data_IF_907215762666
#
_entry.id   IF_907215762666
#
_cell.length_a   1.000
_cell.length_b   1.000
_cell.length_c   1.000
_cell.angle_alpha   90.00
_cell.angle_beta   90.00
_cell.angle_gamma   90.00
#
_symmetry.space_group_name_H-M   'P 1'
#
loop_
_entity.id
_entity.type
_entity.pdbx_description
1 polymer ?
#
# COMPACT_ATOMS: atom_id res chain seq x y z
N UNK A 1 16.00 22.50 68.86
CA UNK A 1 14.89 21.96 68.38
C UNK A 1 14.30 22.62 66.79
N UNK A 2 14.78 24.31 66.89
CA UNK A 2 14.46 25.11 66.06
C UNK A 2 15.00 25.20 64.34
N UNK A 3 16.73 24.94 64.91
CA UNK A 3 17.54 24.40 63.79
C UNK A 3 17.01 22.76 63.02
N UNK A 4 16.53 21.92 63.39
CA UNK A 4 16.24 20.33 63.34
C UNK A 4 14.55 20.93 62.11
N UNK A 5 13.72 21.28 63.24
CA UNK A 5 12.72 22.19 62.18
C UNK A 5 12.94 22.67 60.52
N UNK A 6 13.97 23.61 60.48
CA UNK A 6 14.37 24.66 59.60
C UNK A 6 14.98 23.81 58.66
N UNK A 7 15.69 22.52 59.05
CA UNK A 7 16.14 22.02 58.00
C UNK A 7 15.54 21.13 57.77
N UNK A 8 14.15 19.96 57.66
CA UNK A 8 13.20 19.58 57.88
C UNK A 8 12.50 20.21 56.60
N UNK A 9 12.51 21.22 56.83
CA UNK A 9 10.89 22.12 56.04
C UNK A 9 12.03 22.08 54.86
N UNK A 10 13.02 22.35 54.35
CA UNK A 10 14.05 22.23 53.19
C UNK A 10 14.61 21.02 52.70
N UNK A 11 14.43 19.98 53.40
CA UNK A 11 14.92 18.56 52.96
C UNK A 11 13.31 17.40 52.25
N UNK A 12 12.36 17.59 53.36
CA UNK A 12 11.48 16.83 52.48
C UNK A 12 10.97 17.43 51.33
N UNK A 13 11.06 19.00 50.60
CA UNK A 13 10.49 18.96 49.39
C UNK A 13 11.37 18.49 48.53
N UNK A 14 12.67 18.41 48.98
CA UNK A 14 13.74 17.95 48.06
C UNK A 14 13.72 16.51 47.71
N UNK A 15 13.52 15.90 48.76
CA UNK A 15 13.57 14.40 49.06
C UNK A 15 11.97 13.86 48.02
N UNK A 16 11.41 14.68 48.32
CA UNK A 16 9.68 14.57 47.49
C UNK A 16 9.93 14.45 46.07
N UNK A 17 10.99 15.65 45.51
CA UNK A 17 10.82 15.93 44.16
C UNK A 17 11.81 14.54 43.50
N UNK A 18 13.14 14.67 44.39
CA UNK A 18 13.86 13.08 43.79
C UNK A 18 12.66 12.03 43.43
N UNK A 19 11.83 11.80 44.61
CA UNK A 19 11.24 10.44 44.22
C UNK A 19 9.77 10.48 43.31
N UNK A 20 9.66 11.74 43.17
CA UNK A 20 8.86 11.92 41.91
C UNK A 20 9.46 11.83 40.67
N UNK A 21 10.52 12.20 40.23
CA UNK A 21 11.33 11.78 39.12
C UNK A 21 11.56 10.49 38.87
N UNK A 22 12.31 9.70 40.46
CA UNK A 22 12.44 8.45 40.38
C UNK A 22 11.20 7.50 40.01
N UNK A 23 10.14 8.23 40.02
CA UNK A 23 8.92 7.39 39.71
C UNK A 23 8.43 7.74 38.38
N UNK A 24 8.72 8.94 38.27
CA UNK A 24 8.34 8.76 36.34
C UNK A 24 9.43 8.57 35.75
N UNK A 25 10.89 8.36 35.65
CA UNK A 25 11.45 7.64 35.18
C UNK A 25 11.57 5.82 35.19
N UNK A 26 10.49 5.32 36.31
CA UNK A 26 10.33 4.02 36.22
C UNK A 26 8.91 3.79 35.64
N UNK A 27 8.10 4.80 35.49
CA UNK A 27 6.64 4.78 34.55
C UNK A 27 7.30 4.53 33.45
N UNK A 28 8.20 5.55 32.99
CA UNK A 28 8.71 5.88 31.01
C UNK A 28 9.15 4.63 30.91
N UNK A 29 9.95 3.96 31.27
CA UNK A 29 10.62 3.10 30.96
C UNK A 29 10.33 1.24 30.31
N UNK A 30 9.47 1.25 30.34
CA UNK A 30 8.58 0.22 29.59
C UNK A 30 8.08 0.82 28.21
N UNK A 31 8.10 2.39 28.23
CA UNK A 31 7.85 2.95 26.77
C UNK A 31 9.56 2.76 25.80
N UNK A 32 10.09 3.30 27.02
CA UNK A 32 12.09 3.21 26.00
C UNK A 32 12.27 1.69 25.67
N UNK A 33 11.70 0.78 26.47
CA UNK A 33 12.03 -0.59 25.85
C UNK A 33 11.24 -0.80 25.10
N UNK A 34 10.03 -0.79 24.63
CA UNK A 34 9.38 -0.92 23.38
C UNK A 34 10.06 -0.69 22.37
N UNK A 35 10.23 1.28 22.45
CA UNK A 35 11.10 1.90 21.54
C UNK A 35 12.51 0.99 20.70
N UNK A 36 12.66 0.86 21.92
CA UNK A 36 14.08 0.36 21.90
C UNK A 36 14.24 -1.33 21.10
N UNK A 37 13.21 -1.64 21.65
CA UNK A 37 13.21 -3.05 20.60
C UNK A 37 12.60 -3.22 19.51
N UNK A 38 11.53 -2.43 18.95
CA UNK A 38 11.38 -1.73 17.88
C UNK A 38 12.50 -1.27 16.86
N UNK A 39 13.22 -0.63 17.04
CA UNK A 39 14.34 0.06 16.70
C UNK A 39 15.55 -1.02 15.98
N UNK A 40 15.68 -1.89 17.48
CA UNK A 40 16.65 -2.92 16.90
C UNK A 40 15.51 -3.88 16.23
N UNK A 41 14.52 -4.61 16.27
CA UNK A 41 13.92 -5.41 14.82
C UNK A 41 14.36 -5.07 13.76
N UNK A 42 14.15 -3.26 13.81
CA UNK A 42 13.60 -2.30 12.29
C UNK A 42 15.07 -2.99 11.85
N UNK A 43 16.55 -2.24 12.56
CA UNK A 43 17.70 -2.26 12.39
C UNK A 43 18.47 -3.74 11.68
N UNK A 44 17.57 -4.78 12.76
CA UNK A 44 17.73 -5.94 11.79
C UNK A 44 17.14 -6.76 10.93
N UNK A 45 16.20 -6.15 10.24
CA UNK A 45 15.19 -6.56 9.23
C UNK A 45 16.03 -5.12 8.16
N UNK A 46 16.91 -4.31 8.61
CA UNK A 46 17.31 -3.55 7.32
C UNK A 46 18.48 -3.86 6.67
N UNK A 47 19.09 -5.01 7.57
CA UNK A 47 20.33 -5.64 6.68
C UNK A 47 19.75 -6.40 5.78
N UNK A 48 18.44 -7.02 5.59
CA UNK A 48 17.76 -8.69 4.98
C UNK A 48 17.86 -8.33 3.30
N UNK A 49 17.42 -6.85 3.21
CA UNK A 49 16.56 -6.27 1.80
C UNK A 49 17.41 -6.87 0.91
N UNK A 50 16.80 -8.09 -0.13
CA UNK A 50 16.93 -8.12 -1.05
C UNK A 50 16.40 -7.20 -1.93
N UNK A 51 16.60 -6.25 -2.59
CA UNK A 51 16.44 -6.22 -3.72
C UNK A 51 15.93 -6.33 -4.87
N UNK A 52 14.54 -6.25 -5.37
CA UNK A 52 14.61 -7.23 -6.77
C UNK A 52 14.39 -6.22 -7.55
N UNK A 53 15.32 -5.98 -8.48
CA UNK A 53 16.16 -5.13 -9.25
C UNK A 53 15.03 -5.24 -11.10
N UNK A 54 15.10 -6.61 -11.19
CA UNK A 54 14.46 -6.85 -12.58
C UNK A 54 12.92 -7.72 -11.98
N UNK A 55 12.22 -7.72 -12.98
CA UNK A 55 10.98 -8.84 -13.20
C UNK A 55 10.96 -8.89 -14.79
N UNK A 56 11.14 -9.98 -14.75
CA UNK A 56 11.57 -10.42 -16.22
C UNK A 56 10.72 -11.66 -16.64
N UNK A 57 10.29 -12.60 -15.68
CA UNK A 57 9.29 -13.75 -15.95
C UNK A 57 8.22 -14.17 -15.35
N UNK A 58 8.17 -14.45 -13.88
CA UNK A 58 7.27 -14.60 -12.89
C UNK A 58 7.03 -14.03 -11.32
N UNK A 59 6.14 -13.78 -11.04
CA UNK A 59 6.22 -13.94 -9.34
C UNK A 59 5.42 -15.32 -9.13
N UNK A 60 5.69 -16.16 -7.90
CA UNK A 60 5.48 -17.34 -7.77
C UNK A 60 4.95 -17.25 -6.39
N UNK A 61 3.97 -18.04 -6.07
CA UNK A 61 3.74 -18.00 -4.71
C UNK A 61 3.42 -19.88 -4.47
N UNK A 62 4.20 -20.18 -3.61
CA UNK A 62 3.88 -21.65 -3.53
C UNK A 62 3.83 -22.34 -1.75
N UNK A 63 2.40 -22.92 -1.80
CA UNK A 63 2.03 -23.25 -0.57
C UNK A 63 1.79 -22.16 0.52
N UNK A 64 1.49 -20.62 0.25
CA UNK A 64 1.51 -19.73 1.06
C UNK A 64 0.26 -20.26 1.69
N UNK A 65 0.06 -19.72 3.11
CA UNK A 65 -0.40 -20.04 4.48
C UNK A 65 -0.49 -18.81 4.86
N UNK A 66 -1.91 -18.11 5.37
CA UNK A 66 -2.03 -17.04 6.29
C UNK A 66 -2.79 -16.61 7.12
N UNK A 67 -2.86 -16.12 8.50
CA UNK A 67 -4.19 -16.09 9.12
C UNK A 67 -3.43 -14.58 10.05
N UNK A 68 -4.66 -13.79 10.27
CA UNK A 68 -4.37 -12.94 11.04
C UNK A 68 -5.26 -13.45 12.47
N UNK A 69 -4.24 -13.32 13.30
CA UNK A 69 -3.88 -13.01 15.31
C UNK A 69 -4.96 -12.67 15.61
N UNK A 70 -6.48 -12.83 16.00
CA UNK A 70 -7.43 -12.15 16.66
C UNK A 70 -6.99 -12.11 17.82
N UNK A 71 -6.56 -10.82 18.73
CA UNK A 71 -6.72 -10.15 19.82
C UNK A 71 -8.11 -10.79 21.09
N UNK A 72 -9.07 -10.72 19.87
CA UNK A 72 -10.03 -11.67 20.75
C UNK A 72 -10.04 -12.78 21.05
N UNK A 73 -11.30 -13.88 21.70
CA UNK A 73 -11.24 -15.26 22.07
C UNK A 73 -11.85 -15.74 21.25
N UNK A 74 -12.03 -15.56 19.44
CA UNK A 74 -12.74 -15.71 18.66
C UNK A 74 -11.45 -16.57 17.68
N UNK A 75 -10.47 -16.60 18.07
CA UNK A 75 -9.09 -17.82 17.39
C UNK A 75 -8.68 -17.02 16.44
N UNK A 76 -7.56 -17.61 15.38
CA UNK A 76 -7.07 -17.21 13.87
C UNK A 76 -8.28 -16.92 13.34
N UNK A 77 -8.16 -16.04 12.54
CA UNK A 77 -8.89 -16.12 11.11
C UNK A 77 -8.22 -16.10 9.71
N UNK A 78 -8.25 -17.68 9.97
CA UNK A 78 -7.17 -17.89 8.73
C UNK A 78 -7.71 -17.61 7.13
N UNK A 79 -7.12 -16.92 6.02
CA UNK A 79 -7.29 -16.50 4.92
C UNK A 79 -6.90 -16.81 4.07
N UNK A 80 -5.58 -17.93 3.89
CA UNK A 80 -5.16 -18.29 2.68
C UNK A 80 -4.29 -20.26 3.92
N UNK A 81 -4.71 -21.16 2.97
CA UNK A 81 -4.28 -22.28 3.33
C UNK A 81 -3.69 -22.95 1.75
N UNK A 82 -2.04 -23.33 1.85
CA UNK A 82 -1.80 -23.41 0.73
C UNK A 82 -1.81 -23.18 -0.89
N UNK A 83 -2.04 -22.25 -0.37
CA UNK A 83 -1.98 -21.28 -1.83
C UNK A 83 -1.30 -21.58 -2.49
N UNK A 84 -1.04 -21.70 -3.90
CA UNK A 84 -0.48 -21.78 -5.15
C UNK A 84 -0.88 -20.57 -6.34
N UNK A 85 -0.13 -19.89 -6.98
CA UNK A 85 -0.18 -18.90 -7.80
C UNK A 85 0.88 -18.48 -8.45
N UNK A 86 0.51 -18.35 -9.74
CA UNK A 86 1.99 -17.76 -10.61
C UNK A 86 1.32 -16.64 -11.63
N UNK A 87 2.29 -15.64 -11.69
CA UNK A 87 1.59 -14.34 -12.35
C UNK A 87 2.84 -14.39 -13.59
N UNK A 88 2.88 -14.01 -14.67
CA UNK A 88 3.94 -14.25 -15.31
C UNK A 88 3.59 -12.18 -15.87
N UNK A 89 4.91 -12.38 -16.54
CA UNK A 89 5.13 -10.71 -17.45
C UNK A 89 4.23 -10.31 -17.99
N UNK A 90 3.77 -9.27 -18.02
CA UNK A 90 2.66 -8.68 -19.05
C UNK A 90 1.21 -9.38 -18.85
N UNK A 91 1.08 -10.34 -18.23
CA UNK A 91 -0.36 -10.67 -17.43
C UNK A 91 -1.35 -9.40 -16.90
N UNK A 92 -2.65 -9.73 -17.59
CA UNK A 92 -3.95 -8.91 -17.86
C UNK A 92 -4.50 -9.72 -16.99
N UNK A 93 -4.60 -9.61 -15.69
CA UNK A 93 -5.32 -10.50 -14.47
C UNK A 93 -6.76 -9.81 -13.78
N UNK A 94 -7.42 -10.05 -13.56
CA UNK A 94 -8.25 -9.92 -12.91
C UNK A 94 -8.79 -10.65 -11.55
N UNK A 95 -8.89 -10.14 -10.46
CA UNK A 95 -9.09 -11.21 -9.06
C UNK A 95 -10.74 -10.41 -8.11
N UNK A 96 -11.46 -11.60 -8.87
CA UNK A 96 -12.77 -11.67 -7.98
C UNK A 96 -12.82 -12.07 -6.69
N UNK A 97 -13.82 -11.39 -6.14
CA UNK A 97 -14.61 -12.42 -4.79
C UNK A 97 -15.10 -11.66 -3.97
N UNK A 98 -16.00 -11.52 -2.69
CA UNK A 98 -16.74 -11.47 -2.17
C UNK A 98 -15.68 -10.58 -1.12
N UNK A 99 -16.51 -9.70 -0.66
CA UNK A 99 -15.79 -8.35 0.39
C UNK A 99 -15.11 -9.22 1.19
N UNK A 100 -14.13 -9.08 2.13
CA UNK A 100 -13.49 -9.76 3.47
C UNK A 100 -13.20 -11.66 2.97
N UNK A 101 -12.99 -12.13 1.47
CA UNK A 101 -12.36 -13.42 1.15
C UNK A 101 -10.76 -13.46 0.90
N UNK A 102 -9.93 -12.16 1.31
CA UNK A 102 -8.87 -12.48 1.17
C UNK A 102 -8.00 -11.54 0.25
N UNK A 103 -9.09 -10.78 -0.92
CA UNK A 103 -8.12 -10.38 -1.92
C UNK A 103 -7.39 -9.32 -1.72
N UNK A 104 -7.30 -8.20 -0.94
CA UNK A 104 -6.50 -7.35 -0.26
C UNK A 104 -5.29 -8.29 0.24
N UNK A 105 -5.49 -9.01 1.02
CA UNK A 105 -4.62 -9.51 1.82
C UNK A 105 -3.69 -10.47 0.98
N UNK A 106 -3.91 -10.91 0.06
CA UNK A 106 -3.39 -11.55 -1.26
C UNK A 106 -2.34 -10.16 -2.09
N UNK A 107 -2.91 -9.40 -2.61
CA UNK A 107 -1.99 -8.27 -2.67
C UNK A 107 -0.82 -7.91 -1.76
N UNK A 108 -1.33 -7.43 -0.50
CA UNK A 108 -0.11 -7.01 0.36
C UNK A 108 0.82 -8.59 0.75
N UNK A 109 0.58 -9.29 0.21
CA UNK A 109 1.43 -10.25 0.44
C UNK A 109 1.98 -10.52 -0.69
N UNK A 110 2.18 -10.26 -2.17
CA UNK A 110 2.68 -10.19 -2.82
C UNK A 110 3.64 -8.70 -3.61
N UNK A 111 2.85 -7.65 -2.59
CA UNK A 111 3.34 -6.50 -2.40
C UNK A 111 4.79 -6.73 -0.96
N UNK A 112 4.75 -7.59 -0.29
CA UNK A 112 5.55 -8.20 0.82
C UNK A 112 5.72 -6.95 1.99
N UNK A 113 4.20 -6.48 2.16
CA UNK A 113 3.69 -6.14 3.27
C UNK A 113 3.37 -6.60 4.11
N UNK A 114 2.69 -8.01 3.85
CA UNK A 114 2.31 -9.39 4.83
C UNK A 114 3.20 -9.99 4.29
N UNK A 115 3.71 -10.41 6.19
CA UNK A 115 4.84 -12.09 5.70
C UNK A 115 3.72 -13.24 6.07
N UNK A 116 3.44 -14.39 4.91
CA UNK A 116 2.86 -15.20 5.12
C UNK A 116 3.80 -16.32 6.09
N UNK A 117 2.53 -16.42 6.95
CA UNK A 117 2.89 -17.94 8.16
C UNK A 117 3.90 -19.04 7.42
N UNK A 118 3.53 -19.69 6.32
CA UNK A 118 4.73 -20.57 5.99
C UNK A 118 4.23 -20.25 4.26
N UNK A 119 5.28 -21.32 3.38
CA UNK A 119 5.13 -21.11 2.06
C UNK A 119 6.33 -20.18 1.80
N UNK A 120 6.66 -20.33 0.55
CA UNK A 120 7.55 -19.32 -0.46
C UNK A 120 7.01 -18.49 -1.49
N UNK A 121 7.96 -17.53 -1.72
CA UNK A 121 7.90 -16.26 -2.73
C UNK A 121 8.80 -16.61 -3.25
N UNK A 122 8.41 -16.67 -4.72
CA UNK A 122 10.02 -16.59 -6.00
C UNK A 122 9.66 -14.86 -6.47
N UNK A 123 10.52 -14.46 -6.67
CA UNK A 123 10.48 -13.25 -7.94
C UNK A 123 11.82 -13.77 -9.21
N UNK A 124 11.21 -14.08 -10.35
CA UNK A 124 12.46 -14.54 -11.32
C UNK A 124 12.96 -15.89 -10.84
N UNK A 125 12.35 -16.93 -9.94
CA UNK A 125 13.37 -18.39 -9.80
C UNK A 125 13.95 -17.63 -8.29
N UNK A 126 13.77 -16.51 -7.76
CA UNK A 126 14.76 -16.02 -6.63
C UNK A 126 14.14 -15.91 -5.56
N UNK A 127 14.28 -16.82 -4.57
CA UNK A 127 13.87 -16.32 -3.18
C UNK A 127 13.32 -15.76 -2.28
N UNK A 128 12.39 -14.88 -2.08
CA UNK A 128 12.16 -13.47 -1.39
C UNK A 128 11.74 -13.78 -0.40
N UNK A 129 13.26 -13.35 0.61
CA UNK A 129 12.94 -13.59 1.88
C UNK A 129 12.14 -12.49 2.75
N UNK A 130 10.94 -12.21 3.54
CA UNK A 130 10.47 -11.17 3.78
C UNK A 130 11.25 -10.33 4.89
N UNK A 131 11.36 -9.22 5.20
CA UNK A 131 11.05 -8.19 3.93
C UNK A 131 11.79 -8.16 3.00
N UNK A 132 10.97 -7.90 1.87
CA UNK A 132 11.62 -8.01 0.44
C UNK A 132 11.15 -6.54 0.30
N UNK A 133 11.81 -5.98 -0.74
CA UNK A 133 11.60 -4.44 -1.59
C UNK A 133 11.65 -4.81 -2.97
N UNK A 134 10.61 -4.81 -3.82
CA UNK A 134 10.51 -4.56 -5.46
C UNK A 134 10.25 -3.16 -5.54
N UNK A 135 11.51 -2.46 -5.92
CA UNK A 135 12.21 -1.35 -6.38
C UNK A 135 11.55 -0.82 -7.29
N UNK A 136 10.38 0.07 -7.13
CA UNK A 136 9.89 0.78 -8.11
C UNK A 136 9.05 0.24 -9.30
N UNK A 137 8.98 -0.95 -9.28
CA UNK A 137 8.69 -1.75 -9.90
C UNK A 137 6.91 -2.09 -9.76
N UNK A 138 6.88 -1.78 -8.85
CA UNK A 138 5.40 -2.00 -8.29
C UNK A 138 5.01 -1.03 -7.99
N UNK A 139 3.53 -0.37 -9.03
CA UNK A 139 2.30 0.75 -8.23
C UNK A 139 1.36 0.15 -8.16
N UNK A 140 1.00 0.97 -6.45
CA UNK A 140 -0.56 -0.27 -6.06
C UNK A 140 -1.62 1.36 -5.81
N UNK A 141 -2.70 1.04 -6.35
CA UNK A 141 -3.17 1.66 -5.85
C UNK A 141 -4.77 1.24 -5.19
N UNK A 142 -4.90 1.93 -4.10
CA UNK A 142 -5.49 1.33 -2.60
C UNK A 142 -7.33 1.74 -3.18
N UNK A 143 -8.20 1.29 -2.62
CA UNK A 143 -9.65 1.26 -2.19
C UNK A 143 -9.53 2.18 -2.03
N UNK A 144 -8.93 3.11 -1.15
CA UNK A 144 -8.86 4.19 -0.38
C UNK A 144 -8.31 5.46 -0.84
N UNK A 145 -7.54 5.65 -1.59
CA UNK A 145 -6.47 6.80 -2.04
C UNK A 145 -6.60 7.68 -1.34
N UNK A 146 -5.54 8.40 -0.86
CA UNK A 146 -4.96 9.67 0.06
C UNK A 146 -4.59 10.67 -0.86
N UNK A 147 -5.10 11.95 -0.81
CA UNK A 147 -4.77 12.89 -1.31
C UNK A 147 -3.90 13.83 -0.20
N UNK A 148 -3.12 14.73 -0.87
CA UNK A 148 -2.26 15.62 0.19
C UNK A 148 -2.63 17.37 -0.19
N UNK A 149 -2.65 17.92 1.02
CA UNK A 149 -2.66 19.65 0.61
C UNK A 149 -1.44 20.13 0.14
N UNK A 150 -1.85 20.09 -1.40
CA UNK A 150 -0.83 20.39 -2.18
C UNK A 150 -1.51 20.62 -3.84
N UNK A 151 -0.64 20.64 -4.47
CA UNK A 151 -0.94 20.85 -5.87
C UNK A 151 -1.28 19.88 -6.58
N UNK A 152 -2.65 19.83 -7.14
CA UNK A 152 -2.85 18.49 -8.19
C UNK A 152 -1.75 17.80 -9.11
N UNK A 153 -0.64 18.43 -9.25
CA UNK A 153 0.81 18.09 -9.92
C UNK A 153 1.56 17.04 -8.83
N UNK A 154 1.17 17.96 -7.66
CA UNK A 154 2.83 17.80 -6.61
C UNK A 154 2.05 15.82 -5.68
N UNK A 155 0.22 16.01 -6.13
CA UNK A 155 -0.52 15.25 -5.78
C UNK A 155 0.02 13.77 -7.18
N UNK A 156 0.49 14.06 -7.87
CA UNK A 156 0.62 13.04 -9.10
C UNK A 156 1.90 13.17 -8.85
N UNK A 157 3.27 13.45 -9.03
CA UNK A 157 4.30 13.28 -8.88
C UNK A 157 5.23 12.59 -7.53
N UNK A 158 4.23 12.75 -6.61
CA UNK A 158 4.88 12.15 -4.90
C UNK A 158 6.02 12.19 -4.67
N UNK A 159 6.52 13.07 -4.46
CA UNK A 159 8.17 13.06 -4.07
C UNK A 159 9.35 12.72 -5.07
N UNK A 160 8.80 13.07 -6.07
CA UNK A 160 9.65 13.55 -7.18
C UNK A 160 9.97 15.18 -6.99
N UNK A 161 11.72 15.53 -6.95
CA UNK A 161 12.16 16.50 -7.35
C UNK A 161 12.01 17.62 -8.56
N UNK A 162 11.50 18.81 -8.25
CA UNK A 162 11.17 19.70 -9.44
C UNK A 162 11.98 19.64 -10.72
N UNK A 163 13.24 19.46 -10.58
CA UNK A 163 14.20 19.41 -11.46
C UNK A 163 14.05 18.04 -12.35
N UNK A 164 13.49 16.94 -12.06
CA UNK A 164 13.28 15.69 -12.49
C UNK A 164 11.93 15.30 -13.62
N UNK A 165 11.29 16.38 -13.46
CA UNK A 165 9.93 16.33 -13.90
C UNK A 165 9.66 15.79 -15.54
N UNK A 166 9.20 14.59 -15.69
CA UNK A 166 8.91 13.88 -17.24
C UNK A 166 7.71 14.58 -17.58
N UNK A 167 7.29 16.24 -17.91
CA UNK A 167 5.97 16.38 -18.45
C UNK A 167 5.64 15.40 -19.39
N UNK A 168 6.04 14.78 -20.25
CA UNK A 168 5.30 13.84 -21.09
C UNK A 168 4.99 12.70 -20.38
N UNK A 169 5.11 11.79 -19.85
CA UNK A 169 5.05 10.89 -18.57
C UNK A 169 3.42 11.85 -17.81
N UNK A 170 3.98 12.48 -17.60
CA UNK A 170 2.88 13.33 -16.14
C UNK A 170 1.77 13.47 -17.22
N UNK A 171 1.67 13.94 -18.67
CA UNK A 171 0.74 14.22 -19.78
C UNK A 171 -0.13 12.63 -20.04
N UNK A 172 1.08 11.75 -20.08
CA UNK A 172 0.40 10.34 -20.40
C UNK A 172 -0.26 10.16 -19.20
N UNK A 173 0.06 9.92 -18.18
CA UNK A 173 -0.64 9.22 -17.10
C UNK A 173 -2.30 10.20 -16.74
N UNK A 174 -1.85 11.38 -16.69
CA UNK A 174 -3.35 12.05 -16.44
C UNK A 174 -4.11 11.51 -17.62
N UNK A 175 -3.80 11.08 -18.52
CA UNK A 175 -4.65 10.94 -20.04
C UNK A 175 -5.20 9.57 -19.75
N UNK A 176 -4.43 8.67 -19.52
CA UNK A 176 -4.71 7.25 -19.18
C UNK A 176 -5.84 7.53 -17.85
N UNK A 177 -5.47 8.11 -16.81
CA UNK A 177 -6.00 8.17 -15.81
C UNK A 177 -7.36 8.64 -16.44
N UNK A 178 -7.58 9.19 -16.82
CA UNK A 178 -8.69 10.27 -17.48
C UNK A 178 -9.09 11.48 -16.41
N UNK A 179 -7.87 11.75 -16.00
CA UNK A 179 -7.90 12.73 -15.11
C UNK A 179 -7.83 14.42 -15.79
N UNK A 180 -7.32 14.32 -17.07
CA UNK A 180 -7.64 14.87 -17.86
C UNK A 180 -9.33 15.47 -17.92
N UNK A 181 -10.08 14.94 -18.04
CA UNK A 181 -11.53 15.49 -18.06
C UNK A 181 -11.92 16.33 -16.88
N UNK A 182 -11.50 16.70 -15.90
CA UNK A 182 -11.92 17.24 -14.82
C UNK A 182 -10.61 18.30 -14.63
N UNK A 183 -9.12 18.32 -14.87
CA UNK A 183 -8.30 18.92 -14.22
C UNK A 183 -8.75 20.03 -15.29
N UNK A 184 -8.90 20.01 -17.00
CA UNK A 184 -8.44 20.66 -17.78
C UNK A 184 -9.82 21.79 -17.49
N UNK A 185 -10.77 21.68 -16.40
CA UNK A 185 -11.70 22.42 -16.76
C UNK A 185 -11.70 23.47 -15.21
N UNK A 186 -10.76 23.42 -14.48
CA UNK A 186 -10.52 24.28 -13.48
C UNK A 186 -9.57 25.23 -13.57
N UNK A 187 -9.51 26.87 -13.31
CA UNK A 187 -8.90 27.42 -13.95
C UNK A 187 -7.58 27.96 -13.69
N UNK A 188 -7.06 27.04 -12.32
CA UNK A 188 -5.61 26.83 -12.25
C UNK A 188 -5.38 25.50 -12.73
N UNK A 189 -5.66 24.40 -13.10
CA UNK A 189 -5.39 23.54 -13.76
C UNK A 189 -4.42 22.32 -12.91
N UNK A 190 -3.48 21.97 -13.48
CA UNK A 190 -3.08 21.09 -12.47
C UNK A 190 -2.21 22.27 -11.48
N UNK A 191 -2.25 23.10 -11.37
CA UNK A 191 -1.40 24.59 -9.93
C UNK A 191 -2.91 24.10 -9.07
N UNK A 192 -3.96 24.10 -8.96
CA UNK A 192 -4.55 23.92 -8.38
C UNK A 192 -4.00 22.86 -6.50
N UNK A 193 -4.53 23.52 -5.54
CA UNK A 193 -4.24 22.94 -4.40
C UNK A 193 -5.92 22.64 -4.01
N UNK A 194 -5.62 21.07 -3.78
CA UNK A 194 -6.48 19.93 -3.25
C UNK A 194 -6.04 19.42 -2.18
N UNK A 195 -7.15 19.19 -1.11
CA UNK A 195 -7.21 18.49 0.27
C UNK A 195 -8.11 19.04 1.46
N UNK A 196 -7.66 18.49 2.31
CA UNK A 196 -8.89 18.80 3.49
C UNK A 196 -8.71 19.97 3.63
N UNK A 197 -7.86 21.22 3.59
CA UNK A 197 -7.75 22.59 4.31
C UNK A 197 -7.83 23.41 2.67
N UNK A 198 -7.80 22.73 1.09
CA UNK A 198 -8.27 23.48 0.46
C UNK A 198 -9.45 22.83 -0.35
N UNK A 199 -9.29 22.55 -2.19
CA UNK A 199 -10.50 22.38 -2.45
C UNK A 199 -10.97 21.24 -2.18
N UNK A 200 -12.13 20.59 -2.04
CA UNK A 200 -12.21 19.03 -1.64
C UNK A 200 -12.76 18.35 -3.36
N UNK A 201 -12.04 17.47 -3.61
CA UNK A 201 -12.41 16.86 -4.60
C UNK A 201 -13.42 15.62 -4.54
N UNK A 202 -14.22 15.16 -5.66
CA UNK A 202 -15.01 13.39 -5.43
C UNK A 202 -13.97 12.67 -5.49
N UNK A 203 -15.09 11.62 -4.96
CA UNK A 203 -14.06 10.18 -4.56
C UNK A 203 -13.94 10.26 -5.88
N UNK A 204 -14.44 10.22 -6.98
CA UNK A 204 -13.61 9.87 -8.29
C UNK A 204 -12.91 10.37 -9.05
N UNK A 205 -12.64 11.82 -8.83
CA UNK A 205 -11.58 12.37 -8.89
C UNK A 205 -10.37 12.10 -8.02
N UNK A 206 -10.58 11.68 -6.66
CA UNK A 206 -9.65 11.12 -5.85
C UNK A 206 -8.87 10.07 -7.03
N UNK A 207 -9.63 8.95 -6.93
CA UNK A 207 -9.37 7.29 -7.52
C UNK A 207 -8.59 8.22 -8.81
N UNK A 208 -8.98 8.75 -9.80
CA UNK A 208 -8.43 8.76 -11.11
C UNK A 208 -6.99 9.86 -10.50
N UNK A 209 -6.32 10.58 -9.93
CA UNK A 209 -5.67 10.83 -9.37
C UNK A 209 -4.52 10.30 -9.07
N UNK A 210 -5.22 8.94 -8.01
CA UNK A 210 -4.47 8.04 -7.61
C UNK A 210 -3.82 7.09 -8.41
N UNK A 211 -4.52 7.03 -9.45
CA UNK A 211 -4.24 6.22 -10.97
C UNK A 211 -2.90 6.66 -11.62
N UNK A 212 -3.25 7.89 -11.67
CA UNK A 212 -2.29 8.80 -13.11
C UNK A 212 -0.99 8.87 -11.96
N UNK A 213 -0.86 8.97 -10.41
CA UNK A 213 0.16 8.97 -9.44
C UNK A 213 0.90 7.52 -9.66
N UNK A 214 0.30 6.62 -9.54
CA UNK A 214 0.67 4.90 -9.93
C UNK A 214 1.30 5.34 -11.11
N UNK A 215 1.04 5.64 -12.55
CA UNK A 215 0.91 5.43 -14.23
C UNK A 215 2.10 6.40 -14.09
N UNK A 216 2.49 7.01 -13.19
CA UNK A 216 3.42 8.45 -13.89
C UNK A 216 4.94 7.71 -13.50
N UNK A 217 4.97 6.94 -12.30
CA UNK A 217 6.42 6.42 -12.00
C UNK A 217 6.74 5.18 -12.97
N UNK A 218 5.64 4.94 -13.91
CA UNK A 218 5.96 3.90 -14.85
C UNK A 218 6.55 2.44 -14.55
N UNK A 219 5.81 1.78 -13.75
CA UNK A 219 5.71 0.89 -13.09
C UNK A 219 5.92 -0.53 -14.21
N UNK A 220 6.75 -1.55 -13.79
CA UNK A 220 6.11 -3.13 -14.92
C UNK A 220 5.11 -3.83 -14.15
N UNK A 221 4.50 -3.16 -13.03
CA UNK A 221 3.66 -4.03 -12.16
C UNK A 221 2.80 -2.41 -11.25
N UNK A 222 1.37 -2.81 -12.24
CA UNK A 222 0.08 -2.16 -11.94
C UNK A 222 -0.80 -2.45 -10.77
N UNK A 223 -1.02 -2.50 -9.62
CA UNK A 223 -1.66 -3.05 -9.01
C UNK A 223 -3.35 -2.25 -8.60
N UNK A 224 -4.48 -2.41 -8.69
CA UNK A 224 -5.55 -1.95 -9.02
C UNK A 224 -6.95 -2.29 -7.57
N UNK A 225 -6.80 -2.07 -6.33
CA UNK A 225 -7.71 -2.54 -5.48
C UNK A 225 -9.06 -1.52 -5.43
N UNK A 226 -9.88 -1.95 -6.02
CA UNK A 226 -10.81 -1.59 -6.58
C UNK A 226 -10.69 -0.03 -6.84
N UNK A 227 -10.00 0.46 -7.34
CA UNK A 227 -9.18 2.05 -7.45
C UNK A 227 -10.53 2.80 -8.23
N UNK A 228 -11.58 2.00 -8.99
CA UNK A 228 -12.67 2.60 -10.07
C UNK A 228 -13.38 2.58 -9.67
N UNK A 229 -14.48 2.04 -8.11
CA UNK A 229 -15.22 1.98 -7.69
C UNK A 229 -16.23 3.55 -7.38
N UNK A 230 -15.55 4.63 -7.16
CA UNK A 230 -16.15 5.73 -7.25
C UNK A 230 -16.52 6.79 -8.85
N UNK A 231 -15.92 6.13 -9.56
CA UNK A 231 -15.80 6.71 -10.83
C UNK A 231 -17.11 5.99 -11.48
N UNK A 232 -17.94 7.01 -12.47
CA UNK A 232 -19.16 6.53 -13.38
C UNK A 232 -18.35 5.51 -14.28
N UNK A 233 -19.41 4.61 -14.64
CA UNK A 233 -19.43 3.40 -15.45
C UNK A 233 -18.75 3.92 -16.93
N UNK A 234 -18.84 4.88 -17.59
CA UNK A 234 -18.57 4.95 -19.19
C UNK A 234 -16.90 5.80 -18.48
N UNK A 235 -17.02 6.57 -17.80
CA UNK A 235 -15.23 6.71 -17.33
C UNK A 235 -14.07 5.41 -17.06
N UNK A 236 -15.04 4.45 -15.91
CA UNK A 236 -14.48 3.31 -15.56
C UNK A 236 -13.96 2.89 -16.72
N UNK A 237 -14.84 2.09 -17.75
CA UNK A 237 -14.68 1.05 -18.97
C UNK A 237 -13.39 2.14 -19.41
N UNK A 238 -13.37 3.63 -20.28
CA UNK A 238 -12.03 4.25 -20.03
C UNK A 238 -10.88 4.29 -19.26
N UNK A 239 -10.66 4.00 -18.50
CA UNK A 239 -9.25 4.08 -17.65
C UNK A 239 -9.17 2.61 -18.04
N UNK A 240 -10.09 1.44 -17.51
CA UNK A 240 -9.01 -0.06 -17.60
C UNK A 240 -8.95 -0.53 -19.01
N UNK A 241 -9.17 0.44 -20.49
CA UNK A 241 -9.26 -0.05 -21.15
C UNK A 241 -8.01 0.55 -21.74
N UNK A 242 -7.64 1.92 -21.45
CA UNK A 242 -6.42 2.71 -21.65
C UNK A 242 -5.48 2.29 -20.74
N UNK A 243 -5.50 1.62 -19.58
CA UNK A 243 -4.35 0.86 -18.59
C UNK A 243 -4.38 -0.58 -19.19
N UNK A 244 -4.84 -1.72 -19.64
CA UNK A 244 -5.30 -2.16 -20.72
C UNK A 244 -4.61 -2.12 -21.71
N UNK A 245 -4.23 -1.19 -22.44
CA UNK A 245 -3.57 -0.74 -23.39
C UNK A 245 -1.47 -0.44 -23.29
N UNK A 246 -1.68 -0.54 -22.24
CA UNK A 246 -0.60 -0.49 -21.48
C UNK A 246 0.47 -1.12 -22.19
N UNK A 247 1.48 -1.14 -22.97
CA UNK A 247 2.49 -2.15 -23.41
C UNK A 247 3.53 -2.46 -22.02
N UNK A 248 4.20 -3.79 -22.15
CA UNK A 248 5.02 -4.10 -21.65
C UNK A 248 4.90 -4.17 -19.87
N UNK A 249 3.34 -4.12 -19.59
CA UNK A 249 2.73 -3.65 -18.06
C UNK A 249 2.14 -5.44 -17.66
N UNK A 250 2.28 -5.71 -16.32
CA UNK A 250 1.78 -6.56 -15.72
C UNK A 250 0.73 -5.81 -14.91
N UNK A 251 -0.77 -6.33 -15.09
CA UNK A 251 -1.67 -5.44 -14.61
C UNK A 251 -2.46 -6.46 -13.38
N UNK A 252 -3.13 -5.67 -12.70
CA UNK A 252 -3.57 -6.69 -11.18
C UNK A 252 -4.86 -5.57 -10.89
N UNK A 253 -5.79 -6.10 -11.06
CA UNK A 253 -6.75 -5.45 -11.05
C UNK A 253 -7.89 -6.27 -9.96
N UNK A 254 -8.39 -5.60 -8.96
CA UNK A 254 -9.37 -6.40 -8.45
C UNK A 254 -10.62 -5.81 -7.90
N UNK A 255 -11.89 -6.26 -8.43
CA UNK A 255 -13.37 -5.65 -8.42
C UNK A 255 -13.69 -6.88 -8.14
N UNK A 256 -15.71 -6.22 -7.84
CA UNK A 256 -16.38 -7.33 -7.60
C UNK A 256 -17.28 -8.05 -9.10
N UNK A 257 -16.78 -6.29 -10.21
CA UNK A 257 -17.35 -6.41 -11.13
C UNK A 257 -16.90 -7.15 -12.00
N UNK A 258 -18.12 -8.43 -12.77
CA UNK A 258 -18.21 -9.05 -13.36
C UNK A 258 -17.92 -8.73 -14.94
N UNK A 259 -18.76 -7.78 -15.16
CA UNK A 259 -18.66 -7.30 -16.90
C UNK A 259 -17.18 -6.76 -16.87
N UNK A 260 -16.35 -6.32 -16.71
CA UNK A 260 -15.06 -6.19 -16.31
C UNK A 260 -14.21 -6.97 -16.74
N UNK A 261 -14.21 -8.35 -16.16
CA UNK A 261 -13.30 -9.41 -16.68
C UNK A 261 -13.26 -9.97 -18.35
N UNK A 262 -14.04 -9.69 -18.94
CA UNK A 262 -13.98 -9.93 -20.36
C UNK A 262 -12.72 -9.70 -21.00
N UNK A 263 -12.32 -8.33 -20.96
CA UNK A 263 -11.01 -7.71 -21.13
C UNK A 263 -9.72 -8.15 -20.90
N UNK A 264 -9.65 -9.05 -19.58
CA UNK A 264 -8.24 -10.05 -19.23
C UNK A 264 -8.43 -10.99 -19.61
N UNK A 265 -6.70 -11.46 -19.51
CA UNK A 265 -6.54 -12.31 -20.37
C UNK A 265 -6.54 -13.89 -19.17
N UNK A 266 -6.25 -13.39 -17.71
CA UNK A 266 -6.48 -14.55 -16.72
C UNK A 266 -7.73 -14.04 -15.98
N UNK A 267 -8.64 -14.91 -15.23
CA UNK A 267 -9.85 -14.05 -14.48
C UNK A 267 -9.38 -14.91 -13.15
N UNK A 268 -9.03 -15.18 -12.26
CA UNK A 268 -9.21 -15.33 -10.61
C UNK A 268 -10.00 -15.35 -10.05
N UNK A 269 -10.61 -15.92 -9.19
CA UNK A 269 -11.58 -16.13 -7.78
C UNK A 269 -10.90 -16.52 -6.79
N UNK A 270 -10.63 -15.71 -5.95
CA UNK A 270 -10.47 -15.58 -4.13
C UNK A 270 -12.43 -16.39 -3.06
N UNK A 271 -12.06 -17.51 -2.84
CA UNK A 271 -13.21 -18.25 -2.46
C UNK A 271 -12.63 -19.43 -1.09
N UNK A 272 -13.17 -19.55 0.00
CA UNK A 272 -13.06 -20.50 0.84
C UNK A 272 -11.09 -20.53 1.08
N UNK A 273 -10.55 -19.42 1.44
CA UNK A 273 -9.04 -19.50 1.50
C UNK A 273 -8.55 -20.29 -0.07
N UNK A 274 -8.64 -20.14 -0.88
CA UNK A 274 -8.33 -20.74 -2.10
C UNK A 274 -8.43 -19.51 -3.00
N UNK A 275 -7.42 -20.02 -4.07
CA UNK A 275 -7.81 -19.19 -5.57
C UNK A 275 -7.96 -20.23 -6.75
N UNK A 276 -9.21 -20.16 -7.40
CA UNK A 276 -9.87 -20.61 -8.33
C UNK A 276 -9.27 -19.96 -9.89
N UNK A 277 -8.57 -20.14 -10.64
CA UNK A 277 -8.42 -19.66 -11.91
C UNK A 277 -9.52 -20.18 -13.12
N UNK A 278 -10.30 -19.04 -13.48
CA UNK A 278 -11.60 -19.21 -14.16
C UNK A 278 -11.20 -19.52 -15.52
N UNK A 279 -10.09 -18.01 -16.21
CA UNK A 279 -9.83 -18.54 -17.51
C UNK A 279 -8.42 -17.60 -17.40
N UNK A 280 -7.48 -18.69 -18.61
CA UNK A 280 -6.46 -18.45 -18.65
C UNK A 280 -5.81 -18.39 -19.84
#
# INVERSE_FOLDING_TARGET
>A
IAMYGAASIRLVPSASKILNQLQGLRYHKPITTSIKDEIDEFSKNRKIKKNFTKFDHSIKLEDISFSYQSKDKDGEKNIFENLNLEIFKNDKIVILGETGSGKSTLVDILLGILKPDSGKIFFDNILANHPYTINKKISYVPQTPVSFDETIQNNILFLESDKDIDFAQLEKAKQISCADLFIDKLDEGMQKIIGDKAMKISGGQQQRLAIARAIYHNPEILVLDEATNSVDKNTQQKIINNILNMENKTIILITHDQEITKNFDVVLKVNDKKIEILRK
#
